data_IF_646976265023
#
_entry.id   IF_646976265023
#
_cell.length_a   1.000
_cell.length_b   1.000
_cell.length_c   1.000
_cell.angle_alpha   90.00
_cell.angle_beta   90.00
_cell.angle_gamma   90.00
#
_symmetry.space_group_name_H-M   'P 1'
#
loop_
_entity.id
_entity.type
_entity.pdbx_description
1 polymer ?
#
# COMPACT_ATOMS: atom_id res chain seq x y z
N UNK A 1 0.22 4.48 6.70
CA UNK A 1 -1.17 4.00 4.92
C UNK A 1 -1.88 3.05 4.93
N UNK A 2 -2.82 2.55 4.08
CA UNK A 2 -3.71 1.79 4.29
C UNK A 2 -3.78 1.22 2.46
N UNK A 3 -4.19 0.37 2.46
CA UNK A 3 -4.47 -0.82 0.98
C UNK A 3 -5.71 -1.13 0.66
N UNK A 4 -6.28 -1.30 -0.45
CA UNK A 4 -7.79 -1.55 -0.67
C UNK A 4 -7.58 -2.27 -2.08
N UNK A 5 -8.43 -3.60 -2.61
CA UNK A 5 -8.71 -4.26 -3.58
C UNK A 5 -9.47 -4.54 -3.95
N UNK A 6 -9.98 -4.48 -5.83
CA UNK A 6 -10.97 -4.78 -6.47
C UNK A 6 -10.89 -5.21 -7.23
N UNK A 7 -11.54 -6.71 -7.02
CA UNK A 7 -11.08 -7.74 -8.12
C UNK A 7 -9.32 -7.96 -8.32
N UNK A 8 -8.39 -8.02 -9.40
CA UNK A 8 -7.00 -8.30 -9.57
C UNK A 8 -6.59 -6.95 -9.68
N UNK A 9 -7.31 -5.57 -9.33
CA UNK A 9 -6.91 -4.21 -9.52
C UNK A 9 -6.50 -3.82 -7.86
N UNK A 10 -5.56 -3.30 -7.04
CA UNK A 10 -5.57 -2.98 -5.60
C UNK A 10 -4.59 -1.55 -6.06
N UNK A 11 -4.44 -0.62 -4.74
CA UNK A 11 -4.12 0.86 -4.40
C UNK A 11 -3.63 0.99 -3.13
N UNK A 12 -2.41 1.26 -3.13
CA UNK A 12 -1.97 1.74 -1.84
C UNK A 12 -2.02 3.47 -1.60
N UNK A 13 -2.48 3.75 -0.59
CA UNK A 13 -2.92 5.34 -0.17
C UNK A 13 -2.48 5.69 1.45
N UNK A 14 -2.16 6.96 1.36
CA UNK A 14 -2.42 7.62 2.31
C UNK A 14 -2.90 8.52 3.05
N UNK A 15 -3.45 8.62 4.21
CA UNK A 15 -4.24 9.21 4.44
C UNK A 15 -3.62 10.30 5.63
N UNK A 16 -3.95 11.57 5.42
CA UNK A 16 -3.65 12.75 6.59
C UNK A 16 -4.36 13.70 6.44
N UNK A 17 -4.76 14.06 7.60
CA UNK A 17 -5.25 15.62 8.15
C UNK A 17 -5.11 16.47 7.27
N UNK A 18 -5.87 17.32 6.91
CA UNK A 18 -5.20 18.65 6.96
C UNK A 18 -6.71 19.81 7.45
N UNK A 19 -6.29 20.28 8.62
CA UNK A 19 -7.38 20.93 9.70
C UNK A 19 -8.72 19.92 9.98
N UNK A 20 -10.30 19.88 8.86
CA UNK A 20 -11.28 19.41 9.29
C UNK A 20 -11.31 18.68 8.27
N UNK A 21 -10.38 18.83 7.10
CA UNK A 21 -10.54 17.55 6.20
C UNK A 21 -8.97 16.24 5.73
N UNK A 22 -9.93 15.12 5.25
CA UNK A 22 -9.14 14.05 5.42
C UNK A 22 -8.91 13.94 4.14
N UNK A 23 -7.91 13.94 3.81
CA UNK A 23 -7.11 13.94 2.17
C UNK A 23 -6.53 12.66 2.17
N UNK A 24 -6.74 11.51 1.08
CA UNK A 24 -5.86 10.53 0.91
C UNK A 24 -5.21 11.33 -0.55
N UNK A 25 -3.76 10.41 -0.54
CA UNK A 25 -2.83 10.55 -1.79
C UNK A 25 -2.55 9.00 -1.92
N UNK A 26 -3.01 8.64 -3.22
CA UNK A 26 -2.42 7.87 -3.83
C UNK A 26 -0.70 7.32 -3.39
N UNK A 27 -0.19 6.23 -3.54
CA UNK A 27 0.94 5.83 -3.35
C UNK A 27 1.27 4.95 -4.10
N UNK A 28 0.40 3.97 -4.34
CA UNK A 28 0.95 2.54 -5.23
C UNK A 28 -0.03 2.34 -6.42
N UNK A 29 -0.53 1.55 -7.47
CA UNK A 29 -0.78 0.69 -8.05
C UNK A 29 -0.41 -0.80 -7.75
N UNK A 30 -1.50 -1.62 -7.98
CA UNK A 30 -1.50 -3.36 -7.94
C UNK A 30 -1.82 -3.45 -8.28
N UNK A 31 -1.48 -4.95 -8.61
CA UNK A 31 -2.26 -5.52 -9.98
C UNK A 31 -1.94 -7.13 -9.57
N UNK A 32 -2.45 -8.14 -9.52
CA UNK A 32 -2.63 -9.46 -9.57
C UNK A 32 -2.47 -10.12 -10.69
N UNK A 33 -1.22 -10.62 -11.59
CA UNK A 33 -1.22 -10.93 -12.55
C UNK A 33 -2.43 -12.19 -12.87
N UNK A 34 -3.12 -11.68 -13.84
CA UNK A 34 -4.33 -13.05 -14.32
C UNK A 34 -3.74 -13.74 -15.55
N UNK A 35 -2.09 -13.49 -15.95
CA UNK A 35 -1.76 -14.27 -17.06
C UNK A 35 0.01 -13.99 -16.69
N UNK A 36 0.55 -15.13 -17.21
CA UNK A 36 1.90 -15.08 -17.38
C UNK A 36 3.01 -13.93 -18.27
N UNK A 37 2.11 -13.35 -19.21
CA UNK A 37 2.76 -12.25 -19.65
C UNK A 37 2.43 -10.75 -18.78
N UNK A 38 2.11 -10.79 -18.17
CA UNK A 38 2.00 -9.73 -16.69
C UNK A 38 2.66 -9.56 -15.35
N UNK A 39 3.71 -11.26 -15.32
CA UNK A 39 4.54 -11.33 -14.76
C UNK A 39 5.26 -10.14 -14.67
N UNK A 40 5.96 -9.03 -15.45
CA UNK A 40 6.73 -7.79 -15.34
C UNK A 40 6.03 -6.80 -14.49
N UNK A 41 4.91 -6.43 -14.91
CA UNK A 41 3.64 -4.96 -14.00
C UNK A 41 3.65 -5.96 -12.79
N UNK A 42 3.51 -7.54 -12.48
CA UNK A 42 3.78 -8.25 -11.23
C UNK A 42 4.62 -7.86 -10.45
N UNK A 43 5.78 -7.36 -10.72
CA UNK A 43 6.74 -7.19 -10.04
C UNK A 43 7.01 -5.76 -9.48
N UNK A 44 6.80 -4.71 -10.24
CA UNK A 44 6.17 -3.48 -9.45
C UNK A 44 5.24 -3.58 -8.47
N UNK A 45 4.20 -4.45 -8.16
CA UNK A 45 3.32 -4.58 -7.14
C UNK A 45 3.92 -5.36 -5.96
N UNK A 46 5.09 -6.19 -6.24
CA UNK A 46 5.75 -6.66 -5.46
C UNK A 46 6.61 -6.47 -4.39
N UNK A 47 7.24 -5.11 -5.06
CA UNK A 47 8.23 -3.68 -5.15
C UNK A 47 6.91 -3.13 -4.28
N UNK A 48 6.06 -2.61 -4.47
CA UNK A 48 5.05 -1.52 -3.50
C UNK A 48 4.91 -2.46 -2.43
N UNK A 49 4.42 -3.73 -2.29
CA UNK A 49 4.17 -4.34 -1.40
C UNK A 49 5.29 -4.87 -0.33
N UNK A 50 6.53 -4.42 -0.47
CA UNK A 50 7.72 -4.91 0.14
C UNK A 50 8.15 -3.63 0.84
N UNK A 51 7.95 -2.29 0.42
CA UNK A 51 8.04 -0.77 0.97
C UNK A 51 6.83 -0.98 1.68
N UNK A 52 5.86 -1.05 1.61
CA UNK A 52 4.76 -1.04 2.55
C UNK A 52 4.77 -1.89 3.48
N UNK A 53 5.05 -3.05 4.00
CA UNK A 53 5.38 -4.11 5.15
C UNK A 53 6.62 -3.66 5.71
N UNK A 54 7.92 -2.85 4.85
CA UNK A 54 9.19 -1.98 5.86
C UNK A 54 8.49 -1.01 6.61
N UNK A 55 7.48 -0.30 5.93
CA UNK A 55 6.99 1.06 6.30
C UNK A 55 6.33 0.70 7.81
N UNK A 56 5.38 -0.89 7.63
CA UNK A 56 4.34 -1.32 9.47
C UNK A 56 5.77 -1.17 9.81
N UNK A 57 6.40 -2.27 9.23
CA UNK A 57 7.78 -3.21 10.44
C UNK A 57 8.70 -1.64 11.16
N UNK A 58 9.21 -0.84 10.37
CA UNK A 58 9.47 0.15 10.67
C UNK A 58 8.66 1.06 11.93
N UNK A 59 7.36 1.16 12.08
CA UNK A 59 6.93 2.27 12.56
C UNK A 59 6.47 1.04 13.77
N UNK A 60 6.40 -0.25 13.88
CA UNK A 60 6.29 -1.03 14.68
C UNK A 60 7.71 -1.13 15.79
N UNK A 61 8.52 -1.15 15.13
CA UNK A 61 9.74 -0.74 15.81
C UNK A 61 9.96 0.84 16.86
N UNK A 62 9.86 1.37 15.91
CA UNK A 62 9.91 2.79 16.41
C UNK A 62 8.83 3.21 18.05
N UNK A 63 7.93 2.17 18.05
CA UNK A 63 7.66 2.16 19.43
C UNK A 63 6.07 2.89 19.58
N UNK A 64 5.48 3.03 18.80
CA UNK A 64 4.11 3.30 18.53
C UNK A 64 3.14 1.80 18.45
N UNK A 65 3.05 1.56 19.90
CA UNK A 65 1.74 0.49 19.52
C UNK A 65 0.47 1.52 18.80
N UNK A 66 -0.56 1.49 17.72
CA UNK A 66 -1.09 2.07 17.45
C UNK A 66 -1.98 0.39 17.56
N UNK A 67 -3.24 0.69 18.62
CA UNK A 67 -3.96 -0.49 18.64
C UNK A 67 -5.10 -0.37 17.27
N UNK A 68 -5.47 -1.67 16.70
CA UNK A 68 -5.67 -1.54 15.53
C UNK A 68 -7.63 -1.62 16.29
#
# INVERSE_FOLDING_TARGET
>A
MSMDWIGSVGYIFSVSQHEDIFVARHVADLRYPLYVANFDEFLETLDALFIWKLFFLFLSLSGNTIIS
#
